data_IF_108767484827
#
_entry.id   IF_108767484827
#
_cell.length_a   1.000
_cell.length_b   1.000
_cell.length_c   1.000
_cell.angle_alpha   90.00
_cell.angle_beta   90.00
_cell.angle_gamma   90.00
#
_symmetry.space_group_name_H-M   'P 1'
#
loop_
_entity.id
_entity.type
_entity.pdbx_description
1 polymer ?
#
# COMPACT_ATOMS: atom_id res chain seq x y z
N UNK A 1 -7.92 12.21 -8.26
CA UNK A 1 -8.88 11.57 -9.58
C UNK A 1 -8.53 11.97 -10.59
N UNK A 2 -7.94 11.19 -11.36
CA UNK A 2 -7.90 11.25 -12.97
C UNK A 2 -9.24 11.36 -13.84
N UNK A 3 -9.57 12.70 -13.45
CA UNK A 3 -11.25 12.82 -13.97
C UNK A 3 -10.86 12.46 -15.57
N UNK A 4 -10.02 12.39 -16.26
CA UNK A 4 -9.86 11.78 -18.31
C UNK A 4 -10.15 10.52 -18.34
N UNK A 5 -9.28 9.82 -17.19
CA UNK A 5 -9.62 8.31 -17.02
C UNK A 5 -11.05 7.98 -17.04
N UNK A 6 -11.55 8.57 -15.95
CA UNK A 6 -12.84 8.20 -15.12
C UNK A 6 -13.40 8.51 -16.03
N UNK A 7 -13.33 9.87 -17.05
CA UNK A 7 -14.79 10.02 -18.28
C UNK A 7 -14.10 8.39 -19.46
N UNK A 8 -13.68 8.23 -19.53
CA UNK A 8 -13.03 7.18 -20.79
C UNK A 8 -13.86 6.31 -20.28
N UNK A 9 -13.95 5.55 -19.00
CA UNK A 9 -14.50 3.97 -18.86
C UNK A 9 -15.89 4.54 -18.44
N UNK A 10 -16.30 5.35 -18.31
CA UNK A 10 -17.80 5.53 -17.57
C UNK A 10 -18.12 5.39 -19.35
N UNK A 11 -17.31 6.09 -20.32
CA UNK A 11 -18.06 6.20 -21.53
C UNK A 11 -17.93 4.70 -21.98
N UNK A 12 -16.80 3.84 -22.13
CA UNK A 12 -16.74 2.53 -22.14
C UNK A 12 -17.26 1.50 -22.12
N UNK A 13 -17.99 1.30 -20.52
CA UNK A 13 -19.35 0.42 -20.05
C UNK A 13 -20.27 1.29 -20.24
N UNK A 14 -20.74 2.37 -20.83
CA UNK A 14 -21.79 3.31 -20.93
C UNK A 14 -22.32 2.31 -22.28
N UNK A 15 -21.22 2.12 -23.51
CA UNK A 15 -21.31 1.58 -24.57
C UNK A 15 -21.44 0.18 -24.78
N UNK A 16 -20.28 -0.18 -23.61
CA UNK A 16 -20.85 -1.60 -23.76
C UNK A 16 -22.25 -2.61 -23.56
N UNK A 17 -23.24 -1.79 -22.87
CA UNK A 17 -24.32 -1.85 -22.15
C UNK A 17 -25.22 -1.06 -23.14
N UNK A 18 -24.88 -0.84 -24.62
CA UNK A 18 -25.49 -0.42 -25.50
C UNK A 18 -25.93 0.56 -25.49
N UNK A 19 -25.78 1.54 -24.42
CA UNK A 19 -26.94 2.69 -24.10
C UNK A 19 -26.49 3.89 -24.66
N UNK A 20 -27.31 4.58 -24.64
CA UNK A 20 -26.90 5.98 -25.23
C UNK A 20 -26.72 6.85 -23.68
N UNK A 21 -26.16 8.43 -24.02
CA UNK A 21 -25.93 9.32 -22.85
C UNK A 21 -27.14 9.25 -22.08
N UNK A 22 -27.76 9.65 -22.91
CA UNK A 22 -29.95 9.63 -22.49
C UNK A 22 -29.99 8.61 -21.38
N UNK A 23 -30.08 7.32 -21.61
CA UNK A 23 -30.13 6.25 -20.82
C UNK A 23 -29.43 6.17 -19.57
N UNK A 24 -28.54 6.86 -19.05
CA UNK A 24 -27.94 6.47 -18.39
C UNK A 24 -28.18 7.79 -17.68
N UNK A 25 -28.43 8.45 -18.21
CA UNK A 25 -28.64 9.81 -17.77
C UNK A 25 -30.12 9.81 -17.03
N UNK A 26 -31.30 9.10 -17.45
CA UNK A 26 -32.32 8.73 -16.75
C UNK A 26 -32.30 7.91 -15.75
N UNK A 27 -31.23 7.27 -16.00
CA UNK A 27 -31.17 5.85 -14.45
C UNK A 27 -30.46 6.31 -14.13
N UNK A 28 -29.93 7.25 -13.90
CA UNK A 28 -28.96 7.87 -12.39
C UNK A 28 -30.02 9.65 -11.84
N UNK A 29 -30.94 10.27 -12.94
CA UNK A 29 -31.97 11.09 -12.73
C UNK A 29 -30.57 12.37 -12.56
N UNK A 30 -30.09 12.49 -13.67
CA UNK A 30 -29.44 13.92 -13.70
C UNK A 30 -29.25 14.02 -15.22
N UNK A 31 -28.69 15.47 -15.67
CA UNK A 31 -28.91 15.37 -16.96
C UNK A 31 -27.94 14.81 -18.27
N UNK A 32 -28.37 14.24 -19.38
CA UNK A 32 -27.64 14.15 -20.31
C UNK A 32 -26.36 15.05 -20.30
N UNK A 33 -26.65 16.56 -20.53
CA UNK A 33 -25.22 17.44 -20.79
C UNK A 33 -24.39 17.17 -19.03
N UNK A 34 -24.72 17.06 -18.33
CA UNK A 34 -23.61 16.19 -17.11
C UNK A 34 -22.57 15.00 -17.89
N UNK A 35 -23.30 13.79 -18.20
CA UNK A 35 -23.08 12.73 -18.58
C UNK A 35 -22.04 12.99 -19.96
N UNK A 36 -22.53 14.03 -20.89
CA UNK A 36 -21.10 14.16 -21.59
C UNK A 36 -20.65 15.22 -21.46
N UNK A 37 -20.37 15.84 -20.14
CA UNK A 37 -19.54 16.45 -19.29
C UNK A 37 -17.98 15.33 -18.91
N UNK A 38 -19.13 14.71 -17.87
CA UNK A 38 -18.41 13.81 -17.19
C UNK A 38 -17.18 12.50 -18.44
N UNK A 39 -17.86 12.37 -19.22
CA UNK A 39 -17.71 11.36 -20.54
C UNK A 39 -16.30 12.18 -21.43
N UNK A 40 -16.22 13.62 -21.12
CA UNK A 40 -15.12 14.71 -22.00
C UNK A 40 -14.12 14.44 -21.07
N UNK A 41 -13.81 14.18 -19.87
CA UNK A 41 -13.09 14.53 -18.64
C UNK A 41 -13.67 15.31 -17.70
N UNK A 42 -14.32 15.85 -17.62
CA UNK A 42 -15.54 16.78 -16.81
C UNK A 42 -15.66 16.33 -15.40
N UNK A 43 -15.38 15.12 -14.90
CA UNK A 43 -15.49 14.78 -13.95
C UNK A 43 -15.28 15.26 -12.41
N UNK A 44 -13.79 16.23 -12.83
CA UNK A 44 -13.44 16.84 -11.00
C UNK A 44 -14.52 17.86 -11.07
N UNK A 45 -15.67 18.30 -11.93
CA UNK A 45 -16.79 19.66 -11.38
C UNK A 45 -17.44 18.80 -10.96
N UNK A 46 -17.86 17.40 -10.72
CA UNK A 46 -18.90 16.88 -10.29
C UNK A 46 -19.06 15.95 -9.26
N UNK A 47 -20.16 16.39 -8.32
CA UNK A 47 -19.67 15.88 -6.98
C UNK A 47 -19.67 13.80 -6.66
N UNK A 48 -18.97 13.86 -6.09
CA UNK A 48 -18.98 12.11 -6.01
C UNK A 48 -20.05 11.35 -5.64
N UNK A 49 -20.69 11.90 -4.97
CA UNK A 49 -21.92 11.19 -4.93
C UNK A 49 -22.75 11.10 -5.78
N UNK A 50 -22.34 12.00 -7.16
CA UNK A 50 -23.03 11.52 -8.70
C UNK A 50 -22.33 10.85 -9.22
N UNK A 51 -20.92 10.97 -9.24
CA UNK A 51 -19.97 10.18 -9.79
C UNK A 51 -20.27 8.45 -9.18
N UNK A 52 -20.76 8.47 -7.62
CA UNK A 52 -20.71 6.79 -7.51
C UNK A 52 -22.42 6.62 -8.00
N UNK A 53 -23.35 6.93 -8.01
CA UNK A 53 -24.47 6.33 -8.70
C UNK A 53 -24.35 6.29 -10.09
N UNK A 54 -23.83 6.84 -10.81
CA UNK A 54 -23.31 7.16 -12.29
C UNK A 54 -22.56 5.51 -12.28
N UNK A 55 -20.96 5.64 -11.83
CA UNK A 55 -20.96 3.80 -11.76
C UNK A 55 -21.71 2.65 -11.00
N UNK A 56 -22.19 2.78 -10.06
CA UNK A 56 -23.16 1.85 -9.18
C UNK A 56 -24.00 2.01 -10.55
N UNK A 57 -24.99 2.66 -11.77
CA UNK A 57 -25.92 2.45 -12.68
C UNK A 57 -25.24 1.37 -13.87
N UNK A 58 -23.98 1.42 -14.03
CA UNK A 58 -22.95 0.66 -14.46
C UNK A 58 -22.35 -0.60 -13.93
N UNK A 59 -23.08 -1.10 -13.22
CA UNK A 59 -22.14 -2.08 -12.19
C UNK A 59 -20.62 -2.00 -11.78
N UNK A 60 -20.35 -0.68 -11.86
CA UNK A 60 -18.89 -0.70 -10.99
C UNK A 60 -19.19 -0.04 -9.81
N UNK A 61 -17.47 0.24 -9.26
CA UNK A 61 -17.56 0.88 -8.61
C UNK A 61 -16.58 1.88 -8.63
N UNK A 62 -16.99 3.52 -8.29
CA UNK A 62 -15.95 4.60 -7.64
C UNK A 62 -15.09 4.09 -6.62
N UNK A 63 -13.58 4.53 -6.81
CA UNK A 63 -12.56 4.30 -5.82
C UNK A 63 -12.09 5.61 -6.04
N UNK A 64 -12.51 6.53 -5.33
CA UNK A 64 -11.52 7.99 -4.79
C UNK A 64 -10.55 6.86 -3.50
N UNK A 65 -9.47 7.98 -4.47
CA UNK A 65 -7.57 7.81 -3.83
C UNK A 65 -7.08 9.60 -3.07
N UNK A 66 -6.56 9.47 -2.23
CA UNK A 66 -6.13 10.54 -1.62
C UNK A 66 -4.62 10.55 -1.61
N UNK A 67 -4.11 10.64 -2.49
CA UNK A 67 -2.10 10.19 -2.52
C UNK A 67 -1.37 11.63 -1.85
N UNK A 68 -0.83 11.53 -1.06
CA UNK A 68 0.02 12.04 -0.02
C UNK A 68 1.52 11.61 -0.04
N UNK A 69 2.43 12.11 -0.25
CA UNK A 69 3.67 11.51 -0.70
C UNK A 69 3.86 9.82 -0.53
N UNK A 70 3.21 9.31 -1.89
CA UNK A 70 2.71 8.02 -2.23
C UNK A 70 1.75 7.41 -0.76
N UNK A 71 1.97 6.73 -0.41
CA UNK A 71 1.21 5.64 0.67
C UNK A 71 1.21 6.36 2.29
N UNK A 72 2.12 7.62 2.52
CA UNK A 72 1.76 8.60 3.38
C UNK A 72 0.47 8.46 3.99
N UNK A 73 -0.27 8.93 3.10
CA UNK A 73 -2.25 9.15 3.70
C UNK A 73 -2.64 7.65 4.12
N UNK A 74 -2.27 6.39 3.63
CA UNK A 74 -3.07 5.20 3.65
C UNK A 74 -2.49 4.87 5.10
N UNK A 75 -0.94 5.39 5.34
CA UNK A 75 -0.75 4.31 6.61
C UNK A 75 -0.73 5.67 7.95
N UNK A 76 -0.95 6.66 7.91
CA UNK A 76 -1.63 7.97 8.90
C UNK A 76 -2.83 7.33 9.17
N UNK A 77 -3.70 6.87 8.63
CA UNK A 77 -5.26 6.70 8.67
C UNK A 77 -5.16 4.93 9.01
N UNK A 78 -4.14 4.28 8.85
CA UNK A 78 -4.25 2.67 8.99
C UNK A 78 -3.92 2.22 10.33
N UNK A 79 -4.80 2.19 11.66
CA UNK A 79 -4.24 1.20 12.65
C UNK A 79 -3.81 -0.33 12.48
N UNK A 80 -4.38 -0.39 11.23
CA UNK A 80 -3.48 -2.40 11.48
C UNK A 80 -2.36 -2.02 10.41
N UNK A 81 -2.00 -1.24 10.02
CA UNK A 81 -0.82 -0.99 9.44
C UNK A 81 0.37 -0.94 10.13
N UNK A 82 -0.20 0.23 11.05
CA UNK A 82 0.65 0.68 12.52
C UNK A 82 1.04 -0.73 13.38
N UNK A 83 0.14 -1.33 13.32
CA UNK A 83 -0.47 -2.98 14.48
C UNK A 83 0.78 -3.69 13.76
N UNK A 84 0.81 -3.93 12.13
CA UNK A 84 2.07 -4.91 11.47
C UNK A 84 3.28 -4.32 11.59
N UNK A 85 3.16 -3.09 11.95
CA UNK A 85 4.60 -2.68 11.84
C UNK A 85 4.99 -2.93 13.18
N UNK A 86 4.44 -2.71 14.48
CA UNK A 86 4.95 -2.99 15.42
C UNK A 86 5.24 -4.78 15.61
N UNK A 87 4.12 -5.52 15.40
CA UNK A 87 4.22 -6.88 15.11
C UNK A 87 5.92 -7.15 14.41
N UNK A 88 6.27 -6.40 13.26
CA UNK A 88 7.46 -6.68 12.80
C UNK A 88 8.53 -6.42 13.64
N UNK A 89 8.70 -5.23 13.99
CA UNK A 89 9.60 -4.56 15.01
C UNK A 89 9.58 -5.75 16.22
N UNK A 90 8.77 -5.92 17.15
CA UNK A 90 8.61 -6.77 18.24
C UNK A 90 9.51 -8.36 17.77
N UNK A 91 9.40 -8.76 16.37
CA UNK A 91 10.15 -9.85 15.89
C UNK A 91 11.29 -9.42 15.07
N UNK A 92 11.78 -8.65 14.67
CA UNK A 92 13.19 -8.08 15.00
C UNK A 92 14.04 -8.02 15.63
N UNK A 93 13.37 -6.84 16.53
CA UNK A 93 14.28 -7.07 17.33
C UNK A 93 14.17 -8.33 18.69
N UNK A 94 13.62 -8.74 18.56
CA UNK A 94 13.31 -10.35 19.42
C UNK A 94 14.94 -11.38 18.23
N UNK A 95 14.89 -11.17 17.25
CA UNK A 95 15.95 -11.61 16.51
C UNK A 95 16.83 -11.01 16.61
N UNK A 96 17.59 -9.91 17.37
CA UNK A 96 19.07 -9.14 17.66
C UNK A 96 19.23 -7.95 16.24
N UNK A 97 17.97 -8.06 15.74
CA UNK A 97 17.88 -6.80 14.82
C UNK A 97 18.23 -4.92 15.30
N UNK A 98 18.88 -4.90 15.30
CA UNK A 98 18.47 -3.10 15.26
C UNK A 98 17.88 -2.33 14.29
N UNK A 99 16.68 -2.16 14.43
CA UNK A 99 15.19 -1.41 13.60
C UNK A 99 15.12 -0.23 13.85
N UNK A 100 15.07 0.31 12.77
CA UNK A 100 14.74 1.89 12.35
C UNK A 100 13.54 1.80 11.67
N UNK A 101 12.04 2.22 12.02
CA UNK A 101 10.93 2.46 11.78
C UNK A 101 10.80 3.83 10.78
N UNK A 102 10.08 4.05 10.00
CA UNK A 102 9.45 5.04 9.21
C UNK A 102 10.98 5.97 8.04
N UNK A 103 11.88 5.12 8.32
CA UNK A 103 12.84 5.71 7.46
C UNK A 103 12.99 6.35 6.40
N UNK A 104 12.91 7.77 5.99
CA UNK A 104 12.89 8.86 5.25
C UNK A 104 14.03 8.80 4.12
N UNK A 105 14.11 8.88 2.56
CA UNK A 105 14.92 9.09 1.61
C UNK A 105 14.48 10.57 0.56
N UNK A 106 15.43 11.22 0.34
CA UNK A 106 15.05 11.93 -1.02
C UNK A 106 16.65 12.06 -1.46
N UNK A 107 16.53 11.67 -3.27
CA UNK A 107 17.43 12.03 -3.91
C UNK A 107 16.60 13.03 -5.12
N UNK A 108 17.88 13.30 -6.39
CA UNK A 108 16.80 13.99 -7.25
C UNK A 108 16.22 13.21 -7.79
N UNK A 109 14.80 13.48 -7.79
CA UNK A 109 13.51 12.87 -8.82
C UNK A 109 12.86 11.97 -8.26
N UNK A 110 13.60 11.57 -6.84
CA UNK A 110 12.60 10.63 -6.12
C UNK A 110 13.02 10.89 -4.89
N UNK A 111 11.85 10.44 -3.79
CA UNK A 111 11.70 10.80 -2.50
C UNK A 111 10.87 9.52 -1.86
N UNK A 112 10.67 9.09 -0.86
CA UNK A 112 9.95 8.07 0.31
C UNK A 112 10.35 7.96 1.08
N UNK A 113 9.73 7.07 1.93
CA UNK A 113 10.23 6.18 3.30
C UNK A 113 10.31 4.57 3.09
N UNK A 114 10.97 4.28 3.86
CA UNK A 114 11.19 3.02 4.24
C UNK A 114 10.09 2.60 5.60
N UNK A 115 9.38 1.59 5.41
CA UNK A 115 8.46 1.57 6.67
C UNK A 115 9.31 1.01 7.73
N UNK A 116 9.99 -0.11 7.75
CA UNK A 116 11.22 -0.85 8.90
C UNK A 116 12.70 -1.05 7.53
N UNK A 117 13.81 -0.19 7.90
CA UNK A 117 14.89 -0.60 7.69
C UNK A 117 16.01 -0.97 9.49
N UNK A 118 16.47 -2.49 8.74
CA UNK A 118 16.55 -3.13 10.00
C UNK A 118 17.85 -3.64 9.67
N UNK A 119 19.27 -3.59 10.28
CA UNK A 119 20.52 -3.97 10.74
C UNK A 119 20.70 -5.03 11.46
N UNK A 120 21.70 -6.45 10.80
CA UNK A 120 22.36 -7.19 12.07
C UNK A 120 23.39 -7.45 11.64
N UNK A 121 24.21 -6.71 12.64
CA UNK A 121 25.67 -6.51 12.71
C UNK A 121 26.34 -7.58 12.79
N UNK A 122 25.97 -8.68 13.31
CA UNK A 122 26.74 -10.03 13.32
C UNK A 122 27.40 -10.37 11.83
N UNK A 123 26.13 -10.55 11.17
CA UNK A 123 26.34 -10.91 9.78
C UNK A 123 26.09 -9.90 8.34
N UNK A 124 26.28 -8.36 8.49
CA UNK A 124 26.94 -7.72 7.90
C UNK A 124 25.58 -7.31 6.95
N UNK A 125 24.13 -7.43 7.95
CA UNK A 125 22.80 -7.50 7.09
C UNK A 125 21.90 -6.71 6.80
N UNK A 126 21.96 -5.66 5.75
CA UNK A 126 20.51 -4.94 6.17
C UNK A 126 19.34 -5.39 5.48
N UNK A 127 18.31 -5.34 6.07
CA UNK A 127 16.71 -5.85 5.56
C UNK A 127 15.85 -4.84 5.48
N UNK A 128 15.21 -4.57 4.22
CA UNK A 128 14.62 -3.75 3.90
C UNK A 128 12.55 -4.06 4.05
N UNK A 129 12.02 -3.55 4.63
CA UNK A 129 10.72 -4.20 4.86
C UNK A 129 9.71 -3.46 4.67
N UNK A 130 8.81 -3.81 3.80
CA UNK A 130 7.39 -3.38 3.35
C UNK A 130 6.42 -3.75 3.98
N UNK A 131 5.33 -2.70 4.55
CA UNK A 131 4.20 -3.65 5.32
C UNK A 131 2.86 -2.91 4.17
N UNK A 132 1.81 -3.53 4.23
CA UNK A 132 0.92 -3.51 3.56
C UNK A 132 -0.65 -4.41 4.50
N UNK A 133 -1.03 -3.42 4.98
CA UNK A 133 -2.42 -4.05 5.33
C UNK A 133 -3.45 -5.00 4.51
N UNK A 134 -3.47 -4.21 3.33
CA UNK A 134 -4.33 -4.86 2.19
C UNK A 134 -2.92 -4.29 1.02
N UNK A 135 -3.39 -5.32 -0.17
CA UNK A 135 -2.74 -4.81 -1.85
C UNK A 135 -3.58 -4.58 -2.58
N UNK A 136 -3.66 -3.19 -2.61
CA UNK A 136 -4.80 -2.05 -3.44
C UNK A 136 -4.06 -2.85 -4.92
N UNK A 137 -3.13 -2.75 -5.15
CA UNK A 137 -2.51 -2.24 -6.55
C UNK A 137 -1.09 -3.43 -6.63
N UNK A 138 -1.01 -4.29 -7.32
CA UNK A 138 0.35 -5.20 -7.04
C UNK A 138 1.62 -4.27 -8.00
N UNK A 139 1.09 -3.68 -9.08
CA UNK A 139 2.16 -3.03 -10.28
C UNK A 139 2.65 -1.72 -9.37
N UNK A 140 1.72 -1.14 -8.32
CA UNK A 140 2.42 0.27 -7.77
C UNK A 140 2.99 -0.67 -5.96
N UNK A 141 2.75 -1.65 -5.77
CA UNK A 141 3.65 -1.91 -4.95
C UNK A 141 4.63 -2.72 -5.11
N UNK A 142 4.87 -3.17 -5.96
CA UNK A 142 6.50 -3.73 -6.76
C UNK A 142 7.11 -2.41 -6.99
N UNK A 143 6.78 -1.30 -7.73
CA UNK A 143 7.49 -0.42 -8.02
C UNK A 143 8.04 0.44 -6.70
N UNK A 144 7.03 0.78 -5.98
CA UNK A 144 7.58 1.25 -4.80
C UNK A 144 8.43 0.89 -4.24
N UNK A 145 8.31 -0.52 -3.70
CA UNK A 145 9.22 -1.07 -3.25
C UNK A 145 10.48 -0.91 -3.68
N UNK A 146 10.72 -1.74 -5.01
CA UNK A 146 11.96 -1.46 -5.82
C UNK A 146 13.09 -0.29 -5.46
N UNK A 147 11.74 0.78 -5.81
CA UNK A 147 12.44 2.47 -5.31
C UNK A 147 13.32 2.21 -3.72
N UNK A 148 12.24 1.71 -2.85
CA UNK A 148 12.86 1.68 -1.46
C UNK A 148 14.25 1.20 -1.29
N UNK A 149 14.16 -0.57 -2.16
CA UNK A 149 15.69 -1.11 -1.89
C UNK A 149 16.53 -0.36 -2.67
N UNK A 150 16.38 0.52 -3.81
CA UNK A 150 17.18 1.51 -4.82
C UNK A 150 18.10 2.25 -3.47
N UNK A 151 17.31 2.56 -2.58
CA UNK A 151 17.93 3.97 -1.50
C UNK A 151 18.38 3.29 -0.25
N UNK A 152 18.04 2.18 -0.29
CA UNK A 152 18.47 1.63 1.52
C UNK A 152 19.59 1.08 1.47
N UNK A 153 20.72 1.19 0.79
CA UNK A 153 21.91 1.59 1.19
C UNK A 153 22.88 2.44 1.33
N UNK A 154 22.73 3.96 0.56
CA UNK A 154 22.49 4.98 0.96
C UNK A 154 22.55 5.33 2.40
N UNK A 155 21.03 5.24 2.32
CA UNK A 155 20.31 5.51 3.90
C UNK A 155 20.93 4.57 4.63
N UNK A 156 21.74 3.47 4.63
CA UNK A 156 21.91 2.43 5.95
C UNK A 156 23.54 3.44 6.02
N UNK A 157 24.66 3.65 5.10
CA UNK A 157 25.08 4.33 4.88
C UNK A 157 25.22 5.50 6.04
N UNK A 158 24.50 6.52 5.68
CA UNK A 158 24.65 7.59 6.39
C UNK A 158 23.90 7.64 7.19
N UNK A 159 23.49 6.57 8.26
CA UNK A 159 23.06 6.45 9.47
C UNK A 159 23.89 5.39 9.97
N UNK A 160 25.44 5.12 9.28
CA UNK A 160 26.59 4.56 10.04
C UNK A 160 26.53 3.07 9.64
N UNK A 161 25.56 2.50 9.49
CA UNK A 161 25.92 0.98 9.22
C UNK A 161 26.38 0.63 7.56
N UNK A 162 26.92 0.10 7.51
CA UNK A 162 27.75 -0.73 6.46
C UNK A 162 27.53 -2.29 5.85
N UNK A 163 26.55 -2.36 5.61
CA UNK A 163 25.92 -3.26 4.80
C UNK A 163 27.00 -3.67 3.82
N UNK A 164 27.11 -5.55 3.71
CA UNK A 164 27.53 -6.83 2.97
C UNK A 164 26.52 -7.05 1.92
N UNK A 165 25.68 -7.15 2.36
CA UNK A 165 24.41 -8.04 1.86
C UNK A 165 22.79 -7.29 1.84
N UNK A 166 22.25 -6.87 1.34
CA UNK A 166 20.76 -6.24 1.23
C UNK A 166 19.37 -7.16 0.88
N UNK A 167 18.78 -7.76 2.02
CA UNK A 167 17.67 -8.39 2.30
C UNK A 167 16.31 -7.69 1.79
N UNK A 168 15.26 -8.53 1.75
CA UNK A 168 14.13 -7.42 0.95
C UNK A 168 12.99 -8.87 1.68
N UNK A 169 11.84 -7.69 2.48
CA UNK A 169 10.78 -8.75 2.46
C UNK A 169 9.52 -7.80 2.48
N UNK A 170 8.37 -8.01 1.57
CA UNK A 170 6.94 -7.63 1.87
C UNK A 170 6.23 -8.70 2.85
N UNK A 171 5.71 -7.45 3.84
CA UNK A 171 4.71 -7.99 4.89
C UNK A 171 3.30 -7.78 4.09
N UNK A 172 2.62 -8.87 4.66
CA UNK A 172 0.94 -8.38 3.97
C UNK A 172 0.45 -8.83 5.41
N UNK A 173 -1.04 -7.74 6.30
CA UNK A 173 -1.68 -8.26 6.51
C UNK A 173 -2.40 -9.68 6.35
N UNK A 174 -2.71 -10.46 7.41
CA UNK A 174 -3.09 -11.65 6.97
C UNK A 174 -5.02 -11.63 6.70
N UNK A 175 -5.48 -11.96 5.48
CA UNK A 175 -6.80 -11.71 5.15
C UNK A 175 -7.27 -12.33 3.91
N UNK A 176 -7.96 -12.88 3.76
CA UNK A 176 -9.07 -13.54 2.45
C UNK A 176 -8.53 -12.72 1.49
N UNK A 177 -8.89 -11.36 1.28
CA UNK A 177 -8.82 -10.63 0.41
C UNK A 177 -7.11 -10.35 0.01
N UNK A 178 -6.39 -10.03 1.01
CA UNK A 178 -5.06 -10.49 0.60
C UNK A 178 -4.43 -11.35 -0.27
N UNK A 179 -4.87 -12.43 0.64
CA UNK A 179 -4.25 -14.12 -0.04
C UNK A 179 -4.66 -13.73 -1.62
N UNK A 180 -6.01 -13.97 -2.08
CA UNK A 180 -6.86 -13.90 -2.95
C UNK A 180 -6.22 -13.00 -4.26
N UNK A 181 -5.78 -11.73 -3.89
CA UNK A 181 -5.42 -10.90 -4.54
C UNK A 181 -3.33 -11.14 -5.01
N UNK A 182 -2.86 -11.85 -3.71
CA UNK A 182 -1.53 -12.60 -4.16
C UNK A 182 -1.81 -13.52 -5.32
N UNK A 183 -2.40 -14.33 -4.68
CA UNK A 183 -2.87 -15.58 -5.53
C UNK A 183 -3.16 -15.36 -7.14
N UNK A 184 -4.08 -14.40 -6.88
CA UNK A 184 -4.47 -13.51 -8.63
C UNK A 184 -3.06 -13.49 -9.68
N UNK A 185 -2.12 -12.62 -8.59
CA UNK A 185 -1.06 -12.72 -9.25
C UNK A 185 0.34 -13.43 -9.09
N UNK A 186 0.44 -14.79 -8.93
CA UNK A 186 1.00 -15.31 -8.04
C UNK A 186 2.48 -15.52 -8.71
N UNK A 187 2.46 -15.91 -10.16
CA UNK A 187 3.76 -15.20 -11.07
C UNK A 187 4.56 -14.44 -11.03
N UNK A 188 3.91 -12.89 -10.90
CA UNK A 188 4.99 -11.63 -10.50
C UNK A 188 5.04 -11.74 -8.97
N UNK A 189 4.85 -12.51 -7.91
CA UNK A 189 5.29 -12.34 -6.47
C UNK A 189 6.06 -13.21 -6.65
N UNK A 190 6.03 -14.50 -6.89
CA UNK A 190 6.61 -15.61 -6.89
C UNK A 190 8.56 -15.24 -7.66
N UNK A 191 8.31 -14.50 -8.56
CA UNK A 191 9.35 -13.95 -9.13
C UNK A 191 10.42 -12.75 -8.46
N UNK A 192 9.06 -12.30 -7.86
CA UNK A 192 9.83 -11.16 -7.20
C UNK A 192 10.59 -11.25 -5.80
N UNK A 193 9.61 -12.20 -5.26
CA UNK A 193 9.45 -12.73 -3.75
C UNK A 193 9.34 -14.18 -3.61
N UNK A 194 10.53 -14.50 -4.22
CA UNK A 194 10.28 -16.47 -3.96
C UNK A 194 10.36 -17.04 -2.63
N UNK A 195 11.28 -16.12 -1.53
CA UNK A 195 10.81 -16.61 -0.23
C UNK A 195 9.82 -16.52 0.41
N UNK A 196 9.16 -17.67 1.24
CA UNK A 196 7.50 -17.47 2.16
C UNK A 196 7.84 -17.94 3.38
N UNK A 197 7.34 -17.72 4.12
CA UNK A 197 7.19 -17.89 5.61
C UNK A 197 8.05 -18.95 6.30
N UNK A 198 8.11 -20.02 6.28
CA UNK A 198 9.42 -20.64 6.99
C UNK A 198 11.05 -20.09 6.58
N UNK A 199 11.31 -19.87 4.98
CA UNK A 199 12.37 -19.37 4.72
C UNK A 199 12.76 -18.45 5.27
N UNK A 200 11.47 -17.33 5.34
CA UNK A 200 11.82 -15.99 5.87
C UNK A 200 11.80 -15.94 7.47
N UNK A 201 11.08 -16.72 8.50
CA UNK A 201 11.22 -16.94 9.52
C UNK A 201 12.84 -17.62 9.69
N UNK A 202 13.43 -18.51 9.16
CA UNK A 202 14.75 -19.13 9.12
C UNK A 202 15.81 -17.74 9.18
N UNK A 203 15.61 -16.92 7.76
CA UNK A 203 16.42 -16.26 8.16
C UNK A 203 16.27 -15.16 8.49
N UNK A 204 15.18 -14.28 9.15
CA UNK A 204 15.29 -13.78 10.46
C UNK A 204 15.49 -14.05 11.79
N UNK A 205 15.73 -15.32 12.10
CA UNK A 205 16.20 -16.05 12.67
C UNK A 205 17.89 -15.70 13.10
N UNK A 206 18.41 -16.49 11.20
CA UNK A 206 19.59 -16.75 11.70
C UNK A 206 20.58 -16.48 9.61
N UNK A 207 20.38 -14.34 9.76
CA UNK A 207 21.19 -14.44 8.42
C UNK A 207 21.99 -14.71 8.21
N UNK A 208 22.88 -15.20 8.79
CA UNK A 208 23.62 -15.65 8.25
C UNK A 208 24.23 -16.87 7.75
N UNK A 209 23.23 -17.58 7.72
CA UNK A 209 22.94 -18.89 7.20
C UNK A 209 22.27 -19.34 6.39
N UNK A 210 21.82 -18.29 5.22
CA UNK A 210 20.81 -17.98 4.58
C UNK A 210 20.92 -16.86 3.21
N UNK A 211 20.90 -17.46 1.82
CA UNK A 211 20.65 -16.19 0.89
C UNK A 211 20.12 -14.83 1.71
N UNK A 212 20.67 -14.35 0.80
CA UNK A 212 19.72 -12.75 1.03
C UNK A 212 18.05 -12.97 0.84
N UNK A 213 17.59 -12.56 1.37
CA UNK A 213 15.88 -13.31 1.85
C UNK A 213 15.30 -11.99 0.31
N UNK A 214 14.45 -12.79 -0.39
CA UNK A 214 12.99 -11.95 -1.24
C UNK A 214 11.89 -12.39 -0.78
N UNK A 215 11.61 -12.07 0.26
CA UNK A 215 10.29 -12.44 1.30
C UNK A 215 9.03 -12.48 1.00
N UNK A 216 7.76 -12.99 1.23
CA UNK A 216 6.71 -12.28 1.09
C UNK A 216 6.54 -13.09 2.16
N UNK A 217 5.79 -12.49 3.72
CA UNK A 217 5.08 -12.94 4.71
C UNK A 217 4.03 -12.44 4.81
N UNK A 218 2.63 -13.35 4.93
CA UNK A 218 0.93 -12.80 5.69
C UNK A 218 1.51 -12.74 7.59
N UNK A 219 1.27 -11.78 7.74
CA UNK A 219 1.13 -11.83 9.57
C UNK A 219 0.08 -11.26 10.11
N UNK A 220 -0.59 -11.46 10.87
CA UNK A 220 -1.40 -11.14 11.76
C UNK A 220 -1.32 -10.78 12.72
N UNK A 221 -1.65 -8.92 12.74
CA UNK A 221 -0.80 -8.13 13.52
C UNK A 221 -1.97 -8.08 14.88
N UNK A 222 -1.24 -8.48 16.20
CA UNK A 222 -1.81 -9.48 17.37
C UNK A 222 -2.39 -7.87 18.17
N UNK A 223 -3.47 -7.67 18.18
CA UNK A 223 -4.14 -6.81 18.74
C UNK A 223 -3.99 -6.94 20.38
N UNK A 224 -2.77 -5.94 20.57
CA UNK A 224 -2.08 -5.65 21.76
C UNK A 224 -3.07 -5.29 21.90
N UNK A 225 -4.55 -4.67 23.04
CA UNK A 225 -5.56 -3.92 23.56
C UNK A 225 -4.96 -2.61 24.19
N UNK A 226 -5.06 -1.88 22.52
CA UNK A 226 -4.82 -0.41 23.00
C UNK A 226 -5.98 -0.04 24.27
N UNK A 227 -5.72 0.68 24.96
CA UNK A 227 -6.74 1.10 26.15
C UNK A 227 -7.00 2.25 25.39
N UNK A 228 -8.49 2.33 24.99
CA UNK A 228 -9.24 3.25 24.61
C UNK A 228 -8.69 4.91 25.27
N UNK A 229 -8.24 5.92 24.88
CA UNK A 229 -7.67 7.23 25.51
C UNK A 229 -9.36 7.78 24.76
N UNK A 230 -10.09 7.82 25.59
CA UNK A 230 -11.00 8.79 25.37
C UNK A 230 -10.76 9.76 25.17
N UNK A 231 -11.17 10.78 24.33
CA UNK A 231 -11.24 12.21 23.61
C UNK A 231 -11.79 12.43 24.56
N UNK A 232 -11.81 13.76 25.34
CA UNK A 232 -12.92 13.86 26.21
C UNK A 232 -13.38 15.26 25.33
N UNK A 233 -14.59 15.74 25.37
CA UNK A 233 -15.44 16.27 24.39
C UNK A 233 -15.12 17.91 25.06
N UNK A 234 -14.61 18.89 24.98
CA UNK A 234 -14.29 20.15 25.13
C UNK A 234 -15.57 20.82 25.12
N UNK A 235 -16.09 20.83 26.20
CA UNK A 235 -17.35 22.12 26.36
C UNK A 235 -17.14 23.43 25.85
N UNK A 236 -17.79 23.91 24.96
CA UNK A 236 -17.67 25.33 24.48
C UNK A 236 -18.76 25.99 25.84
N UNK A 237 -17.92 26.69 26.50
CA UNK A 237 -18.67 27.79 26.93
C UNK A 237 -19.21 28.62 26.24
N UNK A 238 -20.46 28.98 26.61
CA UNK A 238 -20.96 30.48 25.86
C UNK A 238 -20.58 31.68 26.76
#
# INVERSE_FOLDING_TARGET
>A
MDSVRVGRVIRALRIHRGWRQLDLAGRVRVSQSLIARVERGGAGRVTVDTLERVAAALDARLVVRVDWQGEAADRLLDADHAALVEEVLSILRGAGWECLPEVTFAAPGERGSIDVLAWHAASATLLVVEVKSVVPDVQGTISTFDRKLRHADSVARAGGWRPARVAALLVIGESRTSRRRVEAHASTFAARFPDRGRTTRRFLARPADTPALRGLWFLSARTRTTIRHRVAKRRTTA
#
